data_IF_724258593821
#
_entry.id   IF_724258593821
#
_cell.length_a   1.000
_cell.length_b   1.000
_cell.length_c   1.000
_cell.angle_alpha   90.00
_cell.angle_beta   90.00
_cell.angle_gamma   90.00
#
_symmetry.space_group_name_H-M   'P 1'
#
loop_
_entity.id
_entity.type
_entity.pdbx_description
1 polymer ?
#
# COMPACT_ATOMS: atom_id res chain seq x y z
N UNK A 1 50.48 -40.75 18.81
CA UNK A 1 50.48 -39.80 17.88
C UNK A 1 51.14 -38.98 17.61
N UNK A 2 51.92 -38.92 16.28
CA UNK A 2 52.87 -38.36 15.79
C UNK A 2 53.08 -36.56 15.67
N UNK A 3 53.68 -35.80 16.39
CA UNK A 3 53.91 -34.32 16.08
C UNK A 3 52.89 -34.04 14.60
N UNK A 4 53.30 -34.79 13.87
CA UNK A 4 52.81 -34.60 12.72
C UNK A 4 51.40 -34.35 12.41
N UNK A 5 50.63 -35.34 13.09
CA UNK A 5 49.12 -35.40 13.07
C UNK A 5 48.62 -34.33 13.63
N UNK A 6 49.16 -33.82 14.97
CA UNK A 6 49.08 -32.40 15.75
C UNK A 6 48.95 -31.68 14.87
N UNK A 7 49.82 -30.89 14.22
CA UNK A 7 49.56 -30.09 12.95
C UNK A 7 48.86 -29.82 12.16
N UNK A 8 48.63 -31.13 11.48
CA UNK A 8 47.25 -31.55 10.84
C UNK A 8 46.16 -31.11 11.08
N UNK A 9 45.87 -31.51 12.48
CA UNK A 9 44.68 -31.27 13.00
C UNK A 9 44.60 -29.55 13.16
N UNK A 10 45.41 -29.20 13.88
CA UNK A 10 45.50 -27.61 14.01
C UNK A 10 45.43 -26.87 13.02
N UNK A 11 45.99 -27.10 11.41
CA UNK A 11 45.35 -26.53 10.50
C UNK A 11 43.51 -26.97 10.20
N UNK A 12 43.39 -28.04 10.22
CA UNK A 12 41.86 -28.16 9.93
C UNK A 12 41.20 -27.48 11.26
N UNK A 13 41.28 -27.05 12.29
CA UNK A 13 40.40 -26.58 13.60
C UNK A 13 40.11 -24.99 12.79
N UNK A 14 41.57 -24.46 12.39
CA UNK A 14 41.94 -23.07 12.00
C UNK A 14 40.82 -22.88 10.71
N UNK A 15 40.90 -23.75 10.03
CA UNK A 15 40.02 -23.68 8.21
C UNK A 15 38.53 -23.93 8.93
N UNK A 16 38.33 -24.29 10.18
CA UNK A 16 37.01 -25.03 10.36
C UNK A 16 36.31 -23.68 11.11
N UNK A 17 37.37 -23.08 12.01
CA UNK A 17 36.97 -21.89 12.92
C UNK A 17 36.97 -21.01 11.96
N UNK A 18 37.36 -20.64 10.73
CA UNK A 18 37.79 -19.46 10.01
C UNK A 18 36.16 -19.55 9.07
N UNK A 19 36.03 -21.05 8.86
CA UNK A 19 34.63 -20.61 7.72
C UNK A 19 33.58 -20.49 8.08
N UNK A 20 33.60 -21.27 10.15
CA UNK A 20 32.07 -20.82 11.14
C UNK A 20 32.18 -19.45 11.10
N UNK A 21 33.06 -18.53 11.37
CA UNK A 21 33.12 -17.08 11.27
C UNK A 21 32.57 -16.08 10.02
N UNK A 22 33.28 -16.99 9.43
CA UNK A 22 32.81 -16.45 7.91
C UNK A 22 30.92 -16.52 7.60
N UNK A 23 30.52 -17.33 8.14
CA UNK A 23 29.31 -18.00 7.68
C UNK A 23 28.31 -16.79 8.09
N UNK A 24 28.92 -16.36 9.64
CA UNK A 24 28.00 -15.18 10.54
C UNK A 24 27.97 -13.77 9.46
N UNK A 25 29.02 -13.81 9.02
CA UNK A 25 29.11 -12.15 7.91
C UNK A 25 28.23 -12.57 6.63
N UNK A 26 27.52 -13.51 6.74
CA UNK A 26 26.32 -13.34 5.87
C UNK A 26 24.86 -13.37 6.05
N UNK A 27 24.69 -13.40 7.28
CA UNK A 27 23.63 -12.54 7.86
C UNK A 27 23.43 -11.14 7.99
N UNK A 28 22.91 -10.46 6.93
CA UNK A 28 22.13 -8.74 6.86
C UNK A 28 20.80 -8.89 7.39
N UNK A 29 20.38 -7.39 7.81
CA UNK A 29 19.08 -7.39 8.18
C UNK A 29 18.10 -7.03 6.43
N UNK A 30 17.44 -7.52 6.51
CA UNK A 30 16.60 -6.46 5.34
C UNK A 30 16.19 -4.94 5.53
N UNK A 31 16.49 -3.78 5.08
CA UNK A 31 15.83 -2.59 5.22
C UNK A 31 15.14 -2.48 4.33
N UNK A 32 14.40 -3.41 3.67
CA UNK A 32 12.89 -2.90 2.55
C UNK A 32 12.04 -2.57 4.22
N UNK A 33 11.44 -1.03 3.21
CA UNK A 33 10.30 -1.02 4.50
C UNK A 33 9.11 -1.07 3.75
N UNK A 34 8.19 -1.73 4.17
CA UNK A 34 6.66 -0.92 3.31
C UNK A 34 6.09 0.42 3.70
N UNK A 35 6.20 0.59 2.38
CA UNK A 35 5.44 2.01 2.59
C UNK A 35 3.81 2.55 2.57
N UNK A 36 3.30 1.21 2.07
CA UNK A 36 2.30 1.55 1.50
C UNK A 36 1.70 0.41 3.04
N UNK A 37 0.52 1.15 3.72
CA UNK A 37 -0.28 0.75 4.75
C UNK A 37 -1.45 -0.43 3.71
N UNK A 38 -1.54 -1.12 4.47
CA UNK A 38 -3.39 -2.18 3.60
C UNK A 38 -4.28 -1.42 3.17
N UNK A 39 -4.34 -1.58 1.77
CA UNK A 39 -5.50 -0.54 0.76
C UNK A 39 -6.96 -1.22 1.40
N UNK A 40 -7.07 0.28 1.72
CA UNK A 40 -8.64 0.71 1.84
C UNK A 40 -9.80 1.23 0.74
N UNK A 41 -10.48 0.78 0.52
CA UNK A 41 -11.25 1.07 -0.58
C UNK A 41 -12.53 2.43 -0.12
N UNK A 42 -12.04 3.82 0.10
CA UNK A 42 -12.79 4.24 0.66
C UNK A 42 -13.17 5.33 -0.80
N UNK A 43 -14.60 5.64 -0.22
CA UNK A 43 -15.57 6.69 -1.43
C UNK A 43 -14.82 7.92 -0.89
N UNK A 44 -14.89 8.98 -1.93
CA UNK A 44 -14.38 10.61 -1.30
C UNK A 44 -15.35 11.25 -2.61
N UNK A 45 -16.43 11.68 -1.97
CA UNK A 45 -17.72 12.84 -2.14
C UNK A 45 -17.52 14.19 -2.36
N UNK A 46 -17.11 14.50 -3.25
CA UNK A 46 -17.18 16.05 -3.29
C UNK A 46 -18.32 16.90 -4.54
N UNK A 47 -18.73 18.01 -3.96
CA UNK A 47 -19.22 18.91 -5.60
C UNK A 47 -18.90 20.29 -5.03
N UNK A 48 -19.22 20.97 -5.87
CA UNK A 48 -18.79 22.62 -5.70
C UNK A 48 -20.03 23.27 -6.15
N UNK A 49 -20.85 23.69 -5.24
CA UNK A 49 -21.75 24.34 -5.32
C UNK A 49 -21.95 25.74 -5.54
N UNK A 50 -22.32 26.06 -7.00
CA UNK A 50 -22.42 27.64 -7.31
C UNK A 50 -24.04 28.01 -7.31
N UNK A 51 -23.87 28.85 -6.66
CA UNK A 51 -25.80 29.79 -6.36
C UNK A 51 -26.15 30.37 -7.79
N UNK A 52 -25.64 30.50 -8.66
CA UNK A 52 -25.56 31.26 -10.41
C UNK A 52 -26.11 29.85 -11.10
N UNK A 53 -25.90 28.74 -11.04
CA UNK A 53 -26.16 27.47 -11.56
C UNK A 53 -27.70 27.15 -10.92
N UNK A 54 -28.39 26.55 -12.42
CA UNK A 54 -29.53 25.69 -12.14
C UNK A 54 -29.16 24.38 -11.83
N UNK A 55 -27.96 23.45 -12.28
CA UNK A 55 -27.31 22.57 -12.27
C UNK A 55 -26.30 22.47 -11.19
N UNK A 56 -26.15 21.48 -10.18
CA UNK A 56 -25.04 20.73 -9.53
C UNK A 56 -24.35 19.66 -9.59
N UNK A 57 -23.36 19.47 -9.99
CA UNK A 57 -23.05 18.05 -9.81
C UNK A 57 -21.76 17.44 -8.68
N UNK A 58 -21.96 16.23 -8.68
CA UNK A 58 -21.22 15.76 -7.72
C UNK A 58 -20.36 14.71 -8.25
N UNK A 59 -19.25 14.47 -7.85
CA UNK A 59 -18.25 13.64 -8.38
C UNK A 59 -18.14 12.83 -7.07
N UNK A 60 -17.97 11.23 -7.40
CA UNK A 60 -18.08 10.11 -6.56
C UNK A 60 -16.40 9.37 -6.97
N UNK A 61 -15.58 9.65 -6.08
CA UNK A 61 -14.36 8.80 -6.68
C UNK A 61 -13.92 7.59 -5.32
N UNK A 62 -12.85 7.03 -5.52
CA UNK A 62 -12.14 6.14 -4.82
C UNK A 62 -10.72 6.54 -4.43
N UNK A 63 -10.17 6.18 -3.03
CA UNK A 63 -9.07 6.24 -2.80
C UNK A 63 -7.66 5.10 -4.18
N UNK A 64 -6.93 5.29 -3.70
CA UNK A 64 -6.15 4.67 -4.49
C UNK A 64 -4.77 4.38 -3.72
N UNK A 65 -4.24 2.81 -3.60
CA UNK A 65 -2.75 3.28 -2.97
C UNK A 65 -2.13 1.79 -4.04
N UNK A 66 -1.08 2.05 -4.58
CA UNK A 66 -0.18 1.00 -5.14
C UNK A 66 1.60 1.50 -4.85
N UNK A 67 2.01 0.34 -5.64
CA UNK A 67 3.67 0.60 -5.70
C UNK A 67 4.15 1.42 -7.06
N UNK A 68 5.28 2.11 -6.29
CA UNK A 68 5.68 2.98 -7.46
C UNK A 68 5.39 4.66 -6.88
N UNK A 69 5.05 4.99 -8.30
CA UNK A 69 5.24 6.64 -8.00
C UNK A 69 3.44 6.90 -8.17
N UNK A 70 2.72 7.34 -7.59
CA UNK A 70 1.31 7.79 -7.14
C UNK A 70 0.78 9.01 -8.20
N UNK A 71 2.06 9.33 -8.71
CA UNK A 71 1.51 10.78 -9.02
C UNK A 71 1.36 9.93 -10.95
N UNK A 72 2.11 9.00 -11.42
CA UNK A 72 1.73 8.12 -12.42
C UNK A 72 0.38 7.38 -12.47
N UNK A 73 0.15 7.10 -11.23
CA UNK A 73 -1.36 6.21 -10.99
C UNK A 73 -2.54 7.89 -11.35
N UNK A 74 -1.93 8.45 -10.74
CA UNK A 74 -3.28 9.64 -10.54
C UNK A 74 -3.75 10.02 -11.72
N UNK A 75 -2.89 10.02 -13.23
CA UNK A 75 -3.29 10.38 -14.53
C UNK A 75 -4.35 9.63 -15.25
N UNK A 76 -4.27 8.21 -14.59
CA UNK A 76 -5.28 6.89 -15.15
C UNK A 76 -6.79 7.10 -14.02
N UNK A 77 -7.42 7.70 -15.10
CA UNK A 77 -9.17 7.96 -14.30
C UNK A 77 -9.41 6.58 -13.59
N UNK A 78 -9.10 5.28 -14.12
CA UNK A 78 -9.20 4.06 -13.70
C UNK A 78 -9.09 4.24 -12.19
N UNK A 79 -7.82 5.11 -11.76
CA UNK A 79 -7.45 4.61 -10.50
C UNK A 79 -8.11 5.35 -9.53
N UNK A 80 -8.96 6.31 -9.77
CA UNK A 80 -9.92 7.01 -8.58
C UNK A 80 -11.34 6.58 -8.95
N UNK A 81 -11.48 6.60 -10.11
CA UNK A 81 -12.85 6.01 -10.32
C UNK A 81 -13.91 4.90 -10.01
N UNK A 82 -14.70 4.58 -9.93
CA UNK A 82 -15.19 3.75 -10.00
C UNK A 82 -15.97 3.23 -10.96
N UNK A 83 -16.22 1.96 -11.03
CA UNK A 83 -16.84 1.10 -12.17
C UNK A 83 -18.40 1.97 -12.25
N UNK A 84 -19.68 1.66 -12.59
CA UNK A 84 -20.73 2.07 -12.32
C UNK A 84 -22.01 1.34 -12.19
N UNK A 85 -21.39 0.06 -12.28
CA UNK A 85 -22.17 -1.27 -11.59
C UNK A 85 -21.65 -1.28 -10.11
N UNK A 86 -20.41 -0.45 -9.81
CA UNK A 86 -19.93 -0.71 -8.24
C UNK A 86 -20.62 0.38 -7.21
N UNK A 87 -21.52 0.97 -7.79
CA UNK A 87 -21.90 2.40 -7.36
C UNK A 87 -23.45 2.35 -7.50
N UNK A 88 -24.36 2.60 -5.78
CA UNK A 88 -25.57 2.68 -6.16
C UNK A 88 -25.43 4.36 -4.82
N UNK A 89 -25.97 5.28 -5.88
CA UNK A 89 -26.07 6.60 -5.95
C UNK A 89 -27.33 7.01 -5.46
N UNK A 90 -28.20 7.89 -4.28
CA UNK A 90 -28.99 7.86 -3.82
C UNK A 90 -29.15 9.69 -3.35
N UNK A 91 -29.76 10.63 -3.47
CA UNK A 91 -29.97 12.04 -2.87
C UNK A 91 -31.01 11.81 -2.40
N UNK A 92 -30.68 12.14 -1.25
CA UNK A 92 -31.91 12.26 -0.17
C UNK A 92 -31.70 14.31 0.27
N UNK A 93 -33.16 14.29 0.17
CA UNK A 93 -33.99 15.46 0.97
C UNK A 93 -34.12 15.44 2.53
N UNK A 94 -33.54 16.17 3.36
CA UNK A 94 -33.57 16.41 5.04
C UNK A 94 -34.32 17.73 5.09
N UNK A 95 -35.39 17.55 6.26
CA UNK A 95 -36.40 18.96 6.64
C UNK A 95 -36.38 17.90 8.27
N UNK A 96 -35.51 18.56 9.18
CA UNK A 96 -35.37 19.09 10.45
C UNK A 96 -35.24 17.24 11.26
N UNK A 97 -34.06 17.14 10.66
CA UNK A 97 -33.74 15.43 10.37
C UNK A 97 -34.50 14.46 10.23
N UNK A 98 -35.53 14.47 9.56
CA UNK A 98 -36.35 13.78 9.07
C UNK A 98 -36.07 13.71 7.18
N UNK A 99 -35.91 12.41 6.65
CA UNK A 99 -35.51 12.60 5.15
C UNK A 99 -37.72 12.70 4.77
N UNK A 100 -36.99 13.93 4.03
CA UNK A 100 -38.26 14.13 3.20
C UNK A 100 -38.72 13.84 1.43
N UNK A 101 -37.50 14.02 0.68
CA UNK A 101 -37.66 13.62 -0.71
C UNK A 101 -36.17 12.58 -0.63
N UNK A 102 -36.33 11.27 -1.62
CA UNK A 102 -35.09 10.74 -2.27
C UNK A 102 -35.26 10.55 -3.55
N UNK A 103 -34.28 10.64 -4.62
CA UNK A 103 -34.14 10.30 -5.68
C UNK A 103 -32.90 9.31 -6.03
N UNK A 104 -33.24 8.68 -6.96
CA UNK A 104 -31.81 7.40 -7.59
C UNK A 104 -31.72 7.08 -8.38
#
# INVERSE_FOLDING_TARGET
>A
MTNREKESMNRVKRWALAAAGCTTLLWGCSTDIELNAPYDRTPVVFGLLDAAQDTQWVRVNRTWLGDGNQFDAALIADSSEYPAEDLTVRIQERVGGSVAGEWA
#
